data_IF_975662036968
#
_entry.id   IF_975662036968
#
_cell.length_a   1.000
_cell.length_b   1.000
_cell.length_c   1.000
_cell.angle_alpha   90.00
_cell.angle_beta   90.00
_cell.angle_gamma   90.00
#
_symmetry.space_group_name_H-M   'P 1'
#
loop_
_entity.id
_entity.type
_entity.pdbx_description
1 polymer ?
#
# COMPACT_ATOMS: atom_id res chain seq x y z
N UNK A 1 12.29 28.06 2.93
CA UNK A 1 11.97 28.54 1.33
C UNK A 1 11.28 27.29 1.13
N UNK A 2 10.08 27.34 0.67
CA UNK A 2 8.97 26.15 0.38
C UNK A 2 9.63 26.06 -1.55
N UNK A 3 10.11 24.91 -2.01
CA UNK A 3 10.78 24.95 -3.36
C UNK A 3 9.41 24.65 -3.91
N UNK A 4 9.10 25.75 -5.08
CA UNK A 4 7.93 25.35 -5.71
C UNK A 4 8.30 24.19 -6.99
N UNK A 5 7.96 23.20 -6.46
CA UNK A 5 7.66 21.59 -6.91
C UNK A 5 7.35 22.31 -8.76
N UNK A 6 8.13 22.22 -9.82
CA UNK A 6 7.27 22.34 -11.17
C UNK A 6 6.62 21.38 -11.58
N UNK A 7 5.82 21.32 -12.43
CA UNK A 7 4.23 20.39 -12.54
C UNK A 7 5.22 19.08 -13.09
N UNK A 8 6.20 19.37 -13.82
CA UNK A 8 6.85 17.99 -14.40
C UNK A 8 7.40 17.54 -13.43
N UNK A 9 8.54 17.59 -12.13
CA UNK A 9 8.16 17.13 -10.99
C UNK A 9 6.88 16.46 -10.56
N UNK A 10 6.30 16.78 -10.15
CA UNK A 10 5.12 16.56 -9.49
C UNK A 10 4.07 15.49 -10.58
N UNK A 11 4.55 15.53 -11.94
CA UNK A 11 3.91 14.20 -13.07
C UNK A 11 4.98 12.91 -12.71
N UNK A 12 6.58 13.31 -12.55
CA UNK A 12 6.97 12.17 -12.08
C UNK A 12 6.56 11.38 -10.65
N UNK A 13 6.46 12.36 -9.51
CA UNK A 13 5.64 11.51 -8.24
C UNK A 13 4.27 10.92 -8.87
N UNK A 14 3.07 11.59 -9.89
CA UNK A 14 1.90 10.83 -9.61
C UNK A 14 2.59 9.61 -10.37
N UNK A 15 3.67 9.54 -11.71
CA UNK A 15 3.86 8.33 -12.13
C UNK A 15 4.37 6.98 -11.94
N UNK A 16 4.88 7.75 -10.56
CA UNK A 16 5.81 6.59 -9.53
C UNK A 16 4.23 5.83 -8.87
N UNK A 17 3.50 6.98 -8.90
CA UNK A 17 2.57 6.44 -7.90
C UNK A 17 1.38 5.39 -8.60
N UNK A 18 1.09 6.17 -10.05
CA UNK A 18 0.70 4.92 -10.91
C UNK A 18 0.91 3.28 -10.93
N UNK A 19 1.99 3.61 -10.89
CA UNK A 19 2.95 2.12 -10.76
C UNK A 19 2.18 1.21 -9.66
N UNK A 20 2.43 2.09 -8.23
CA UNK A 20 1.66 1.18 -7.54
C UNK A 20 -0.11 0.98 -7.01
N UNK A 21 -0.59 2.73 -7.63
CA UNK A 21 -2.26 2.06 -7.68
C UNK A 21 -2.31 1.61 -8.88
N UNK A 22 -2.51 1.62 -9.88
CA UNK A 22 -2.31 0.86 -11.49
C UNK A 22 -3.22 1.91 -11.76
N UNK A 23 -4.29 3.20 -11.06
CA UNK A 23 -5.21 4.09 -11.56
C UNK A 23 -5.04 5.42 -11.02
N UNK A 24 -4.99 6.00 -12.04
CA UNK A 24 -4.65 7.61 -11.86
C UNK A 24 -6.02 8.29 -12.84
N UNK A 25 -6.57 9.29 -11.88
CA UNK A 25 -7.49 10.53 -11.98
C UNK A 25 -6.89 11.78 -12.21
N UNK A 26 -7.89 12.73 -12.40
CA UNK A 26 -7.62 14.10 -12.38
C UNK A 26 -7.51 14.42 -10.61
N UNK A 27 -8.46 13.53 -10.21
CA UNK A 27 -8.67 13.87 -8.97
C UNK A 27 -7.95 13.28 -7.94
N UNK A 28 -7.10 12.48 -8.09
CA UNK A 28 -6.24 11.70 -7.52
C UNK A 28 -4.83 12.75 -7.42
N UNK A 29 -4.81 13.93 -8.29
CA UNK A 29 -3.47 14.92 -8.81
C UNK A 29 -4.56 16.04 -7.69
N UNK A 30 -5.42 16.30 -7.45
CA UNK A 30 -6.18 17.14 -7.16
C UNK A 30 -5.71 17.25 -5.36
N UNK A 31 -6.15 15.49 -5.03
CA UNK A 31 -6.13 15.49 -3.33
C UNK A 31 -4.76 14.85 -3.10
N UNK A 32 -3.77 15.00 -3.90
CA UNK A 32 -2.29 14.28 -3.96
C UNK A 32 -1.47 16.00 -3.23
N UNK A 33 -1.45 16.77 -3.96
CA UNK A 33 -0.82 17.92 -3.73
C UNK A 33 -1.60 19.20 -3.58
N UNK A 34 -2.87 19.32 -3.21
CA UNK A 34 -4.03 20.21 -2.20
C UNK A 34 -3.46 21.64 -3.70
N UNK A 35 -3.54 21.56 -5.04
CA UNK A 35 -3.45 22.46 -5.73
C UNK A 35 -4.68 23.03 -6.64
N UNK A 36 -4.56 24.05 -7.19
CA UNK A 36 -5.98 24.52 -7.93
C UNK A 36 -5.82 23.67 -9.37
N UNK A 37 -7.14 23.44 -9.77
CA UNK A 37 -7.97 22.65 -11.16
C UNK A 37 -7.01 23.24 -11.86
N UNK A 38 -6.50 24.44 -12.44
CA UNK A 38 -5.49 24.58 -13.71
C UNK A 38 -4.25 23.96 -13.26
N UNK A 39 -3.88 24.24 -12.09
CA UNK A 39 -2.35 23.39 -12.01
C UNK A 39 -2.47 22.02 -11.97
N UNK A 40 -3.25 21.71 -11.15
CA UNK A 40 -3.45 19.78 -11.48
C UNK A 40 -3.94 19.54 -13.20
N UNK A 41 -4.78 20.19 -13.92
CA UNK A 41 -4.25 19.96 -15.55
C UNK A 41 -2.91 20.28 -16.09
N UNK A 42 -1.96 21.34 -15.99
CA UNK A 42 -0.67 21.20 -16.13
C UNK A 42 0.14 19.81 -15.94
N UNK A 43 -0.31 19.43 -14.56
CA UNK A 43 0.84 18.20 -14.61
C UNK A 43 -0.03 17.13 -15.05
N UNK A 44 -1.56 16.75 -15.26
CA UNK A 44 -1.59 15.92 -16.02
C UNK A 44 -1.49 15.58 -17.42
N UNK A 45 -1.04 17.39 -17.86
CA UNK A 45 -0.72 17.32 -19.21
C UNK A 45 0.92 16.81 -19.25
N UNK A 46 1.51 16.65 -18.61
CA UNK A 46 2.88 16.41 -18.23
C UNK A 46 2.97 15.07 -17.84
N UNK A 47 1.71 14.62 -17.41
CA UNK A 47 1.45 12.61 -16.41
C UNK A 47 1.62 11.79 -18.01
N UNK A 48 0.80 12.82 -19.00
CA UNK A 48 0.76 12.31 -20.26
C UNK A 48 1.37 12.28 -21.01
N UNK A 49 2.46 13.34 -21.44
CA UNK A 49 3.73 12.98 -21.77
C UNK A 49 4.56 12.18 -21.32
N UNK A 50 4.72 11.91 -20.30
CA UNK A 50 5.18 10.63 -19.20
C UNK A 50 4.93 9.47 -20.31
N UNK A 51 3.73 8.82 -20.23
CA UNK A 51 3.35 7.92 -20.42
C UNK A 51 3.30 7.91 -21.95
N UNK A 52 3.08 8.78 -22.97
CA UNK A 52 3.48 8.87 -24.41
C UNK A 52 4.56 8.38 -24.92
N UNK A 53 5.87 8.10 -23.66
CA UNK A 53 7.07 8.11 -23.70
C UNK A 53 7.34 6.44 -23.39
N UNK A 54 6.71 6.11 -22.46
CA UNK A 54 6.54 4.83 -22.17
C UNK A 54 5.35 3.96 -22.34
N UNK A 55 4.83 3.62 -23.45
CA UNK A 55 3.98 3.19 -24.17
C UNK A 55 3.79 1.56 -23.47
N UNK A 56 5.15 0.44 -23.19
CA UNK A 56 4.61 -0.05 -22.53
C UNK A 56 4.19 -0.44 -21.46
N UNK A 57 4.45 0.95 -20.44
CA UNK A 57 4.36 1.11 -19.20
C UNK A 57 3.19 0.95 -18.54
N UNK A 58 2.70 2.37 -19.24
CA UNK A 58 0.89 3.11 -19.02
C UNK A 58 0.57 3.84 -20.19
N UNK A 59 -0.92 3.11 -19.89
CA UNK A 59 -2.19 3.73 -21.23
C UNK A 59 -2.51 5.10 -20.63
N UNK A 60 -3.05 6.13 -21.78
CA UNK A 60 -4.14 6.70 -21.47
C UNK A 60 -5.15 6.23 -21.79
N UNK A 61 -6.47 6.26 -21.05
CA UNK A 61 -7.75 5.73 -21.56
C UNK A 61 -9.09 7.08 -21.42
N UNK A 62 -9.67 7.56 -22.73
CA UNK A 62 -10.72 8.10 -22.28
C UNK A 62 -11.84 7.72 -22.31
N UNK A 63 -12.82 8.22 -21.13
CA UNK A 63 -13.73 7.57 -20.72
C UNK A 63 -14.66 8.67 -21.12
N UNK A 64 -15.97 8.84 -21.40
CA UNK A 64 -16.40 10.50 -21.83
C UNK A 64 -15.69 11.62 -21.84
N UNK A 65 -15.99 12.44 -20.66
CA UNK A 65 -14.55 13.39 -20.18
C UNK A 65 -14.16 13.13 -19.12
N UNK A 66 -13.78 12.14 -18.98
CA UNK A 66 -12.32 11.83 -17.91
C UNK A 66 -11.79 11.14 -18.70
N UNK A 67 -10.02 11.28 -18.27
CA UNK A 67 -9.11 10.84 -18.70
C UNK A 67 -8.42 10.47 -17.12
N UNK A 68 -8.05 8.89 -17.80
CA UNK A 68 -7.84 7.64 -16.88
C UNK A 68 -6.34 7.25 -17.22
N UNK A 69 -5.46 7.47 -16.22
CA UNK A 69 -4.15 6.82 -16.52
C UNK A 69 -4.03 5.53 -16.01
N UNK A 70 -3.79 4.23 -16.68
CA UNK A 70 -3.79 2.94 -16.53
C UNK A 70 -2.26 2.63 -15.97
N UNK A 71 -1.93 2.00 -15.41
CA UNK A 71 -0.15 1.21 -15.08
C UNK A 71 -1.11 0.08 -15.78
N UNK A 72 0.16 -0.41 -17.21
CA UNK A 72 -0.24 -2.12 -17.85
C UNK A 72 0.75 -2.90 -17.91
N UNK A 73 1.98 -2.36 -17.43
CA UNK A 73 2.97 -2.88 -17.13
C UNK A 73 3.46 -4.23 -15.74
N UNK A 74 2.58 -5.35 -16.23
CA UNK A 74 2.69 -6.61 -14.87
C UNK A 74 3.86 -6.53 -14.09
N UNK A 75 4.65 -5.82 -13.39
CA UNK A 75 5.30 -6.20 -12.46
C UNK A 75 4.43 -7.03 -11.94
N UNK A 76 5.12 -8.41 -11.54
CA UNK A 76 4.93 -9.56 -10.21
C UNK A 76 5.70 -8.91 -9.20
N UNK A 77 4.58 -8.33 -8.34
CA UNK A 77 4.85 -7.17 -7.12
C UNK A 77 4.10 -7.94 -6.35
N UNK A 78 4.05 -9.47 -6.07
CA UNK A 78 3.45 -10.33 -5.25
C UNK A 78 4.64 -10.25 -3.69
N UNK A 79 4.10 -10.41 -2.78
CA UNK A 79 4.98 -10.59 -1.60
C UNK A 79 6.00 -9.90 -1.34
N UNK A 80 5.43 -8.46 -0.35
CA UNK A 80 6.64 -7.86 0.80
C UNK A 80 5.40 -7.22 1.33
N UNK A 81 4.00 -7.98 1.70
CA UNK A 81 3.27 -7.29 3.22
C UNK A 81 2.50 -8.32 3.86
N UNK A 82 2.97 -9.62 3.70
CA UNK A 82 2.23 -10.63 4.77
C UNK A 82 3.56 -11.25 5.52
N UNK A 83 4.78 -10.49 5.27
CA UNK A 83 5.57 -11.66 6.36
C UNK A 83 6.06 -10.47 7.56
N UNK A 84 5.36 -9.65 7.80
CA UNK A 84 5.46 -8.65 9.11
C UNK A 84 4.29 -9.23 10.37
N UNK A 85 3.15 -9.88 9.75
CA UNK A 85 1.95 -9.99 10.29
C UNK A 85 1.81 -11.50 11.15
N UNK A 86 2.78 -12.71 11.10
CA UNK A 86 3.03 -14.05 11.29
C UNK A 86 3.62 -14.12 12.75
N UNK A 87 4.75 -13.24 12.56
CA UNK A 87 5.79 -13.48 13.44
C UNK A 87 5.32 -12.84 15.02
N UNK A 88 3.92 -11.97 15.27
CA UNK A 88 2.78 -11.72 16.86
C UNK A 88 2.36 -13.15 17.11
N UNK A 89 1.85 -14.17 16.47
CA UNK A 89 0.99 -14.90 16.74
C UNK A 89 1.81 -15.87 17.22
N UNK A 90 2.18 -16.41 16.83
CA UNK A 90 3.52 -17.50 17.33
C UNK A 90 3.66 -17.17 18.67
N UNK A 91 4.50 -16.36 19.30
CA UNK A 91 4.83 -15.73 20.86
C UNK A 91 3.70 -16.12 21.78
N UNK A 92 2.60 -16.32 21.32
CA UNK A 92 1.14 -16.15 22.19
C UNK A 92 1.21 -17.65 22.87
N UNK A 93 1.78 -18.56 21.86
CA UNK A 93 1.22 -20.15 22.55
C UNK A 93 2.50 -20.59 22.82
N UNK A 94 3.39 -19.81 23.64
CA UNK A 94 4.57 -21.16 24.80
C UNK A 94 4.40 -20.69 25.89
N UNK A 95 3.49 -20.15 26.24
CA UNK A 95 3.32 -20.35 27.94
C UNK A 95 2.35 -21.31 27.82
N UNK A 96 3.08 -22.57 28.45
CA UNK A 96 2.78 -23.67 28.94
C UNK A 96 2.04 -23.53 30.45
N UNK A 97 1.31 -23.95 30.47
CA UNK A 97 0.43 -24.14 32.30
C UNK A 97 1.68 -24.63 32.71
N UNK A 98 1.98 -24.23 33.75
CA UNK A 98 2.44 -24.73 35.04
C UNK A 98 1.94 -26.74 35.48
N UNK A 99 2.84 -27.56 35.72
CA UNK A 99 2.46 -29.05 35.95
C UNK A 99 1.78 -28.63 37.42
N UNK A 100 0.64 -29.32 37.64
CA UNK A 100 0.45 -29.58 39.29
C UNK A 100 0.30 -30.87 38.93
N UNK A 101 1.22 -31.61 39.51
CA UNK A 101 1.27 -33.15 40.17
C UNK A 101 0.40 -33.18 41.06
N UNK A 102 -0.34 -34.88 40.61
CA UNK A 102 -1.42 -35.31 41.60
C UNK A 102 -0.27 -36.37 42.22
N UNK A 103 -0.09 -35.80 43.44
CA UNK A 103 0.61 -36.76 44.60
C UNK A 103 0.18 -37.95 45.15
N UNK A 104 -0.27 -38.95 44.89
CA UNK A 104 -1.18 -40.48 45.24
C UNK A 104 -0.32 -40.59 46.35
N UNK A 105 -0.68 -40.23 47.67
CA UNK A 105 -0.75 -40.89 48.89
C UNK A 105 -1.35 -40.52 50.13
N UNK A 106 -2.77 -41.15 50.73
CA UNK A 106 -3.21 -40.23 51.33
C UNK A 106 -4.24 -41.59 52.70
N UNK A 107 -3.44 -41.97 52.94
CA UNK A 107 -3.88 -43.17 53.64
C UNK A 107 -3.53 -43.47 55.13
N UNK A 108 -4.28 -43.04 55.74
CA UNK A 108 -4.54 -43.83 57.50
C UNK A 108 -5.06 -42.89 58.94
N UNK A 109 -5.81 -42.88 59.11
CA UNK A 109 -6.20 -43.04 60.56
C UNK A 109 -5.98 -41.57 61.63
N UNK A 110 -7.29 -41.41 62.28
CA UNK A 110 -7.81 -41.42 63.52
C UNK A 110 -8.85 -41.47 64.18
N UNK A 111 -9.32 -43.03 64.61
CA UNK A 111 -10.73 -43.31 65.60
C UNK A 111 -9.89 -44.19 66.59
N UNK A 112 -10.37 -43.24 67.59
CA UNK A 112 -10.31 -43.43 69.38
C UNK A 112 -11.16 -42.24 69.61
#
# INVERSE_FOLDING_TARGET
>A
MAQTLNSYKMAEIMYKILEKKGELTLEDILAQFEISVPSAYNIQRALKAICERHPDECEVQYKNRKTTFKWIKQEQKEEQKQEQTQDNIAKIFDAQPANFEQTDQGFIKAKQ
#
